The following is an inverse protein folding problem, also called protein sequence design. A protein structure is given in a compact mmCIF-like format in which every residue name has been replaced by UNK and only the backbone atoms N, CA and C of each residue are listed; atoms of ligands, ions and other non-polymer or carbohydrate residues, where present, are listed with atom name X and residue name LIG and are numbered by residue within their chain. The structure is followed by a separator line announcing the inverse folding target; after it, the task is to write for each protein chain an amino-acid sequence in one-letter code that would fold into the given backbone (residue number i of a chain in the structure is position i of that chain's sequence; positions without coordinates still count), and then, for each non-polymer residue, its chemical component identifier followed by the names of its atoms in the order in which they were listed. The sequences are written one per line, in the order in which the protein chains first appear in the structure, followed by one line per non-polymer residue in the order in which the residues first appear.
data_IF_721956926238
#
_entry.id   IF_721956926238
#
_cell.length_a   1.000
_cell.length_b   1.000
_cell.length_c   1.000
_cell.angle_alpha   90.00
_cell.angle_beta   90.00
_cell.angle_gamma   90.00
#
_symmetry.space_group_name_H-M   'P 1'
#
loop_
_entity.id
_entity.type
_entity.pdbx_description
1 polymer ?
#
# COMPACT_ATOMS: atom_id res chain seq x y z
N UNK A 1 -0.86 -24.17 14.13
CA UNK A 1 -2.59 -24.80 13.40
C UNK A 1 -2.22 -25.12 12.20
N UNK A 2 -2.94 -26.28 12.08
CA UNK A 2 -2.55 -26.57 10.58
C UNK A 2 -3.68 -25.97 9.46
N UNK A 3 -3.44 -25.56 7.91
CA UNK A 3 -4.31 -25.47 7.60
C UNK A 3 -5.16 -26.26 7.10
N UNK A 4 -6.23 -26.43 6.75
CA UNK A 4 -7.45 -27.58 6.34
C UNK A 4 -8.00 -26.63 5.50
N UNK A 5 -7.76 -27.51 4.27
CA UNK A 5 -8.32 -27.12 2.84
C UNK A 5 -9.36 -28.16 2.47
N UNK A 6 -10.53 -28.04 2.29
CA UNK A 6 -11.67 -28.72 2.15
C UNK A 6 -11.74 -29.02 0.34
N UNK A 7 -11.14 -27.80 -0.21
CA UNK A 7 -11.54 -28.10 -1.82
C UNK A 7 -9.80 -28.31 -2.57
N UNK A 8 -10.68 -29.21 -3.23
CA UNK A 8 -9.12 -30.01 -4.11
C UNK A 8 -8.19 -28.99 -4.79
N UNK A 9 -8.92 -27.75 -5.20
CA UNK A 9 -8.48 -26.83 -6.24
C UNK A 9 -7.58 -26.04 -5.64
N UNK A 10 -8.18 -25.36 -4.50
CA UNK A 10 -7.52 -24.63 -3.48
C UNK A 10 -6.23 -24.98 -2.23
N UNK A 11 -6.19 -26.71 -2.48
CA UNK A 11 -5.13 -27.50 -1.86
C UNK A 11 -4.61 -27.30 -3.31
N UNK A 12 -4.52 -27.83 -4.30
CA UNK A 12 -3.79 -27.80 -5.70
C UNK A 12 -2.90 -26.51 -5.81
N UNK A 13 -3.45 -25.34 -5.29
CA UNK A 13 -3.25 -23.92 -5.80
C UNK A 13 -1.67 -23.48 -4.54
N UNK A 14 -2.48 -24.48 -2.88
CA UNK A 14 -1.44 -24.26 -2.13
C UNK A 14 -0.13 -24.66 -2.14
N UNK A 15 -0.62 -25.56 -2.79
CA UNK A 15 0.78 -26.79 -2.78
C UNK A 15 1.70 -26.45 -4.30
N UNK A 16 1.58 -25.99 -5.39
CA UNK A 16 1.92 -25.37 -6.35
C UNK A 16 2.76 -23.91 -5.64
N UNK A 17 2.15 -22.73 -5.02
CA UNK A 17 2.90 -22.05 -4.31
C UNK A 17 4.39 -22.15 -3.28
N UNK A 18 3.79 -23.07 -2.75
CA UNK A 18 4.63 -23.71 -1.67
C UNK A 18 5.75 -24.29 -2.43
N UNK A 19 5.55 -24.98 -3.31
CA UNK A 19 6.45 -25.63 -4.06
C UNK A 19 7.70 -24.49 -4.57
N UNK A 20 7.17 -23.00 -5.15
CA UNK A 20 7.48 -22.41 -5.89
C UNK A 20 8.49 -21.58 -4.77
N UNK A 21 7.96 -20.97 -3.86
CA UNK A 21 8.45 -20.69 -2.48
C UNK A 21 9.33 -21.30 -1.81
N UNK A 22 9.78 -22.66 -2.08
CA UNK A 22 10.30 -23.42 -0.83
C UNK A 22 10.10 -23.47 0.16
N UNK A 23 8.59 -24.16 0.39
CA UNK A 23 8.17 -23.53 2.02
C UNK A 23 6.70 -24.25 2.10
N UNK A 24 6.53 -24.62 3.31
CA UNK A 24 5.22 -25.40 3.40
C UNK A 24 3.99 -24.83 3.08
N UNK A 25 2.60 -25.15 2.74
CA UNK A 25 1.56 -24.99 2.28
C UNK A 25 0.70 -23.76 3.06
N UNK A 26 1.21 -23.61 5.06
CA UNK A 26 0.52 -23.16 5.45
C UNK A 26 1.52 -21.82 5.75
N UNK A 27 2.44 -21.64 5.26
CA UNK A 27 3.32 -20.46 5.26
C UNK A 27 3.09 -20.06 3.94
N UNK A 28 3.17 -20.80 3.04
CA UNK A 28 3.05 -20.19 1.51
C UNK A 28 1.60 -19.27 1.13
N UNK A 29 0.29 -19.36 1.69
CA UNK A 29 -0.63 -19.45 2.13
C UNK A 29 -0.53 -17.89 2.96
N UNK A 30 -0.21 -18.05 3.79
CA UNK A 30 -0.20 -16.96 5.09
C UNK A 30 0.77 -15.53 4.50
N UNK A 31 1.38 -16.06 3.80
CA UNK A 31 2.17 -14.98 2.70
C UNK A 31 1.40 -14.03 2.04
N UNK A 32 0.85 -15.37 1.21
CA UNK A 32 0.10 -14.54 -0.10
C UNK A 32 -1.25 -13.98 0.60
N UNK A 33 -1.80 -14.42 1.47
CA UNK A 33 -2.92 -13.84 2.02
C UNK A 33 -2.32 -12.74 2.52
N UNK A 34 -0.76 -12.58 3.14
CA UNK A 34 -1.09 -11.42 3.73
C UNK A 34 -0.44 -9.94 2.68
N UNK A 35 0.17 -10.89 1.85
CA UNK A 35 0.43 -9.72 0.51
C UNK A 35 -1.00 -8.64 -0.08
N UNK A 36 -1.63 -10.02 -0.14
CA UNK A 36 -2.75 -9.19 -1.08
C UNK A 36 -3.92 -8.66 0.18
N UNK A 37 -3.57 -8.80 1.59
CA UNK A 37 -4.34 -7.90 2.37
C UNK A 37 -3.58 -6.15 2.31
N UNK A 38 -2.08 -6.52 2.41
CA UNK A 38 -1.72 -5.33 2.26
C UNK A 38 -1.86 -4.68 0.95
N UNK A 39 -1.90 -5.08 -0.35
CA UNK A 39 -2.39 -4.84 -1.35
C UNK A 39 -3.59 -3.91 -1.31
N UNK A 40 -4.55 -4.78 -0.76
CA UNK A 40 -5.94 -3.74 -1.14
C UNK A 40 -6.13 -2.56 0.22
N UNK A 41 -5.15 -2.82 1.10
CA UNK A 41 -4.84 -1.90 2.49
C UNK A 41 -4.39 -0.38 2.04
N UNK A 42 -3.20 -0.85 0.84
CA UNK A 42 -2.38 0.70 0.12
C UNK A 42 -3.56 1.08 -0.93
N UNK A 43 -4.05 0.28 -1.86
CA UNK A 43 -5.39 0.69 -2.68
C UNK A 43 -6.08 1.18 -1.73
N UNK A 44 -6.53 1.18 -0.56
CA UNK A 44 -7.47 1.90 -0.21
C UNK A 44 -6.87 3.10 0.53
N UNK A 45 -5.74 3.30 1.53
CA UNK A 45 -5.20 4.16 1.97
C UNK A 45 -4.32 5.35 0.89
N UNK A 46 -4.74 5.51 0.35
CA UNK A 46 -4.17 6.79 -0.43
C UNK A 46 -4.77 8.50 0.50
N UNK A 47 -5.94 7.87 1.05
CA UNK A 47 -5.88 9.23 1.75
C UNK A 47 -5.23 9.20 2.93
N UNK A 48 -4.77 8.14 3.67
CA UNK A 48 -3.80 8.24 4.77
C UNK A 48 -2.46 8.55 4.46
N UNK A 49 -1.56 8.12 3.23
CA UNK A 49 -1.18 8.10 2.89
C UNK A 49 -0.46 9.99 1.94
N UNK A 50 -2.01 10.45 1.17
CA UNK A 50 -1.60 11.98 1.36
C UNK A 50 -2.04 12.84 2.39
N UNK A 51 -2.59 12.54 3.33
CA UNK A 51 -2.39 13.45 5.05
C UNK A 51 -1.10 13.13 5.41
N UNK A 52 -0.41 11.49 5.51
CA UNK A 52 1.06 11.82 6.10
C UNK A 52 2.35 12.62 5.02
N UNK A 53 1.68 12.68 3.83
CA UNK A 53 2.47 13.57 2.81
C UNK A 53 2.35 14.86 3.29
N UNK A 54 0.92 15.01 3.30
CA UNK A 54 0.88 17.33 3.46
C UNK A 54 1.72 17.07 4.81
N UNK A 55 1.33 16.71 5.87
CA UNK A 55 1.89 16.66 7.32
C UNK A 55 3.65 16.75 7.12
N UNK A 56 4.03 15.84 6.53
CA UNK A 56 5.63 16.11 6.06
C UNK A 56 6.14 16.99 5.39
N UNK A 57 5.23 17.51 4.68
CA UNK A 57 5.72 19.23 3.65
C UNK A 57 5.29 20.10 4.65
N UNK A 58 4.86 19.96 5.96
CA UNK A 58 4.21 20.93 6.38
C UNK A 58 5.38 21.12 8.19
N UNK A 59 5.84 20.22 8.16
CA UNK A 59 7.03 19.74 8.98
C UNK A 59 7.91 20.71 8.58
N UNK A 60 8.63 20.12 7.22
CA UNK A 60 9.90 20.66 6.35
C UNK A 60 9.89 22.13 6.02
N UNK A 61 8.66 22.78 6.01
CA UNK A 61 8.15 23.82 5.48
C UNK A 61 8.53 25.13 6.65
N UNK A 62 8.55 24.57 8.45
CA UNK A 62 9.02 25.43 9.25
C UNK A 62 8.18 26.58 9.47
N UNK A 63 8.25 27.31 10.88
CA UNK A 63 7.32 28.31 10.78
C UNK A 63 7.42 28.95 9.92
N UNK A 64 5.91 30.02 10.26
CA UNK A 64 5.52 30.87 9.01
C UNK A 64 5.40 30.74 7.14
N UNK A 65 3.71 30.21 7.55
CA UNK A 65 2.95 29.91 6.37
C UNK A 65 3.54 31.00 5.50
N UNK A 66 3.56 30.68 4.51
CA UNK A 66 2.92 31.63 2.96
C UNK A 66 1.77 31.55 2.47
N UNK A 67 0.59 32.35 2.15
CA UNK A 67 0.05 32.37 1.77
C UNK A 67 -0.32 31.45 0.05
N UNK A 68 -0.55 30.14 -0.39
CA UNK A 68 -1.09 29.85 -1.95
C UNK A 68 -1.91 30.56 -2.13
N UNK A 69 -1.71 32.09 -2.40
CA UNK A 69 -2.92 32.48 -2.86
C UNK A 69 -3.11 32.61 -4.50
N UNK A 70 -4.18 32.16 -5.24
CA UNK A 70 -4.69 32.19 -6.54
C UNK A 70 -3.35 33.52 -7.69
N UNK A 71 -2.89 34.54 -6.56
CA UNK A 71 -1.49 34.91 -7.80
C UNK A 71 -0.14 34.22 -7.62
N UNK A 72 0.02 33.93 -6.40
CA UNK A 72 0.96 32.53 -6.26
C UNK A 72 1.12 31.64 -6.97
N UNK A 73 -0.31 30.75 -6.94
CA UNK A 73 -0.46 29.70 -7.72
C UNK A 73 -0.44 30.40 -9.41
N UNK A 74 -0.93 31.09 -9.92
CA UNK A 74 -0.91 31.42 -11.37
C UNK A 74 0.61 32.08 -11.75
N UNK A 75 1.14 32.15 -10.76
CA UNK A 75 2.86 32.59 -11.49
C UNK A 75 3.56 31.38 -11.25
N UNK A 76 3.44 29.88 -10.39
CA UNK A 76 3.85 28.78 -10.66
C UNK A 76 3.56 28.25 -12.03
N UNK A 77 2.72 28.28 -13.04
CA UNK A 77 2.36 28.24 -14.90
C UNK A 77 3.00 29.20 -15.54
N UNK A 78 4.30 29.77 -14.92
CA UNK A 78 4.56 30.89 -15.47
C UNK A 78 3.42 31.97 -16.41
N UNK A 79 3.62 33.02 -17.17
CA UNK A 79 2.68 33.71 -18.17
C UNK A 79 2.80 32.90 -19.62
N UNK A 80 1.17 32.70 -20.33
CA UNK A 80 1.72 32.12 -21.57
C UNK A 80 2.34 33.09 -22.37
#
# INVERSE_FOLDING_TARGET
MALFVKDPEVDALAQELASLKHTTKTEAVRQALRGEIDREKDKLDLVGQSIAFARGLRERAGPNPRPADKAFIDGLYGDP
#
